data_IF_031712390803
#
_entry.id   IF_031712390803
#
_cell.length_a   1.000
_cell.length_b   1.000
_cell.length_c   1.000
_cell.angle_alpha   90.00
_cell.angle_beta   90.00
_cell.angle_gamma   90.00
#
_symmetry.space_group_name_H-M   'P 1'
#
loop_
_entity.id
_entity.type
_entity.pdbx_description
1 polymer ?
#
# COMPACT_ATOMS: atom_id res chain seq x y z
N UNK A 1 15.53 10.14 7.36
CA UNK A 1 14.84 10.53 6.80
C UNK A 1 14.81 9.20 5.17
N UNK A 2 14.09 9.38 4.22
CA UNK A 2 14.50 8.47 3.27
C UNK A 2 14.77 9.35 2.18
N UNK A 3 16.18 9.52 1.81
CA UNK A 3 16.85 10.30 0.80
C UNK A 3 17.10 9.66 -0.33
N UNK A 4 17.33 10.25 -1.71
CA UNK A 4 16.66 9.64 -2.81
C UNK A 4 17.89 8.62 -3.18
N UNK A 5 18.88 8.67 -2.42
CA UNK A 5 20.05 7.62 -2.55
C UNK A 5 19.70 6.31 -2.21
N UNK A 6 18.51 6.42 -1.22
CA UNK A 6 18.31 4.65 -0.47
C UNK A 6 17.72 4.05 -1.32
N UNK A 7 16.47 4.85 -2.68
CA UNK A 7 15.66 3.99 -3.24
C UNK A 7 14.61 3.83 -2.76
N UNK A 8 13.82 4.62 -1.37
CA UNK A 8 13.19 4.49 -0.32
C UNK A 8 12.14 5.46 -0.65
N UNK A 9 10.85 4.96 -1.00
CA UNK A 9 9.66 6.26 -0.32
C UNK A 9 8.84 5.75 0.24
N UNK A 10 8.02 7.05 1.38
CA UNK A 10 7.17 6.56 1.86
C UNK A 10 5.51 6.49 1.42
N UNK A 11 4.56 5.51 0.99
CA UNK A 11 3.00 5.73 1.12
C UNK A 11 2.40 5.39 1.77
N UNK A 12 1.56 6.25 1.79
CA UNK A 12 0.19 6.07 2.67
C UNK A 12 -0.90 6.24 1.35
N UNK A 13 -1.75 5.60 2.06
CA UNK A 13 -3.25 5.24 1.12
C UNK A 13 -4.33 4.55 2.06
N UNK A 14 -5.78 4.94 1.70
CA UNK A 14 -6.75 3.92 1.69
C UNK A 14 -7.66 3.08 0.59
N UNK A 15 -7.72 2.07 1.42
CA UNK A 15 -8.32 1.41 0.74
C UNK A 15 -9.78 0.54 1.39
N UNK A 16 -10.94 -0.12 0.77
CA UNK A 16 -12.16 0.21 0.73
C UNK A 16 -12.37 -1.72 0.88
N UNK A 17 -12.77 -2.68 1.68
CA UNK A 17 -13.06 -3.45 1.66
C UNK A 17 -14.99 -3.86 1.43
N UNK A 18 -15.39 -4.21 1.01
CA UNK A 18 -16.56 -4.26 0.33
C UNK A 18 -17.73 -5.72 0.14
N UNK A 19 -16.86 -6.75 0.20
CA UNK A 19 -17.24 -7.83 0.19
C UNK A 19 -17.97 -8.45 1.42
N UNK A 20 -19.40 -8.63 1.73
CA UNK A 20 -20.02 -8.80 2.79
C UNK A 20 -19.81 -10.08 3.62
N UNK A 21 -19.14 -10.26 4.46
CA UNK A 21 -19.01 -10.96 5.98
C UNK A 21 -17.49 -11.25 5.52
N UNK A 22 -16.51 -10.67 4.81
CA UNK A 22 -15.24 -10.57 4.63
C UNK A 22 -14.25 -10.12 5.81
N UNK A 23 -13.22 -11.22 6.80
CA UNK A 23 -12.60 -10.97 7.63
C UNK A 23 -11.23 -10.23 7.60
N UNK A 24 -11.12 -10.63 6.65
CA UNK A 24 -9.66 -10.50 5.93
C UNK A 24 -9.37 -9.28 4.80
N UNK A 25 -8.46 -8.37 3.90
CA UNK A 25 -8.34 -7.89 3.47
C UNK A 25 -6.49 -7.93 2.80
N UNK A 26 -6.13 -8.09 1.49
CA UNK A 26 -5.31 -8.41 1.00
C UNK A 26 -4.35 -7.94 -0.21
N UNK A 27 -3.45 -7.40 0.39
CA UNK A 27 -2.59 -6.13 -0.55
C UNK A 27 -1.00 -6.42 -0.74
N UNK A 28 -1.36 -6.80 -2.41
CA UNK A 28 0.18 -7.64 -2.86
C UNK A 28 1.18 -6.43 -2.55
N UNK A 29 2.13 -7.21 -2.31
CA UNK A 29 3.45 -6.79 -2.32
C UNK A 29 4.15 -6.46 -3.69
N UNK A 30 4.52 -5.96 -4.39
CA UNK A 30 5.03 -6.12 -5.84
C UNK A 30 5.99 -7.03 -6.08
N UNK A 31 6.03 -7.48 -6.94
CA UNK A 31 7.41 -8.47 -7.24
C UNK A 31 8.47 -7.02 -7.30
N UNK A 32 9.73 -6.95 -6.94
CA UNK A 32 10.96 -6.06 -7.11
C UNK A 32 10.66 -5.08 -6.04
N UNK A 33 9.91 -4.76 -5.11
CA UNK A 33 9.49 -4.08 -3.76
C UNK A 33 9.73 -4.69 -2.51
N UNK A 34 10.58 -4.05 -1.84
CA UNK A 34 10.74 -4.39 -0.56
C UNK A 34 10.11 -3.35 0.00
N UNK A 35 9.38 -3.89 0.78
CA UNK A 35 8.31 -3.23 2.09
C UNK A 35 8.72 -3.53 3.62
N UNK A 36 8.56 -2.27 4.39
CA UNK A 36 9.01 -2.30 5.88
C UNK A 36 9.01 -1.13 6.37
N UNK A 37 8.74 -1.42 7.74
CA UNK A 37 7.94 -0.28 8.33
C UNK A 37 6.68 0.10 8.01
N UNK A 38 5.54 -1.10 7.93
CA UNK A 38 4.04 -1.30 7.65
C UNK A 38 3.40 -1.03 9.12
N UNK A 39 2.82 -0.80 8.82
CA UNK A 39 1.25 0.23 9.66
C UNK A 39 -0.25 0.36 8.92
N UNK A 40 -0.91 -0.65 10.02
CA UNK A 40 -2.39 -0.61 9.14
C UNK A 40 -3.12 -0.10 10.05
N UNK A 41 -4.24 0.65 9.79
CA UNK A 41 -5.19 1.22 10.72
C UNK A 41 -6.80 1.27 10.16
N UNK A 42 -7.43 1.07 11.16
CA UNK A 42 -9.10 1.11 10.65
C UNK A 42 -9.44 2.83 11.13
N UNK A 43 -9.75 3.00 9.65
CA UNK A 43 -10.29 4.47 9.01
C UNK A 43 -11.07 5.62 10.32
N UNK A 44 -12.47 4.54 11.02
CA UNK A 44 -13.44 5.25 11.44
C UNK A 44 -13.06 5.22 12.70
N UNK A 45 -12.12 3.89 13.29
CA UNK A 45 -11.77 4.75 14.77
C UNK A 45 -10.25 4.82 15.01
N UNK A 46 -9.56 4.86 14.01
CA UNK A 46 -7.68 5.10 14.10
C UNK A 46 -6.52 4.13 14.83
N UNK A 47 -7.54 3.11 15.06
CA UNK A 47 -6.62 2.20 15.80
C UNK A 47 -5.55 1.28 14.93
N UNK A 48 -4.80 0.67 15.34
CA UNK A 48 -4.34 -0.10 14.08
C UNK A 48 -4.79 -1.48 14.03
N UNK A 49 -4.40 -2.21 13.11
CA UNK A 49 -5.05 -3.35 12.58
C UNK A 49 -4.03 -4.50 12.60
N UNK A 50 -4.35 -5.64 13.26
CA UNK A 50 -3.37 -6.75 12.62
C UNK A 50 -2.92 -6.99 11.43
N UNK A 51 -1.78 -7.57 11.03
CA UNK A 51 -1.86 -7.68 10.16
C UNK A 51 -0.59 -8.53 9.94
N UNK A 52 -0.19 -9.52 8.96
CA UNK A 52 0.88 -10.20 8.82
C UNK A 52 1.28 -10.87 7.03
N UNK A 53 2.36 -10.40 6.49
CA UNK A 53 3.02 -11.18 5.36
C UNK A 53 3.05 -12.41 5.10
N UNK A 54 1.80 -12.65 4.00
CA UNK A 54 1.53 -14.10 3.79
C UNK A 54 1.94 -14.40 2.50
N UNK A 55 2.05 -15.97 1.80
CA UNK A 55 2.08 -15.88 0.23
C UNK A 55 1.01 -15.92 -0.11
N UNK A 56 1.10 -15.93 -1.67
CA UNK A 56 -0.18 -16.14 -2.19
C UNK A 56 -1.36 -17.55 -2.18
N UNK A 57 -0.24 -18.72 -1.86
CA UNK A 57 -0.83 -19.93 -1.60
C UNK A 57 -1.95 -19.77 -0.42
N UNK A 58 -0.98 -19.11 0.75
CA UNK A 58 -1.40 -18.73 2.19
C UNK A 58 -3.24 -18.16 2.21
N UNK A 59 -3.05 -16.77 1.31
CA UNK A 59 -4.01 -15.83 0.97
C UNK A 59 -5.33 -16.67 0.29
N UNK A 60 -4.94 -17.34 -0.58
CA UNK A 60 -5.94 -17.99 -1.97
C UNK A 60 -6.40 -19.59 -0.46
N UNK A 61 -5.66 -19.69 0.53
CA UNK A 61 -6.33 -20.88 1.45
C UNK A 61 -7.32 -20.44 1.90
N UNK A 62 -6.80 -18.77 3.25
CA UNK A 62 -7.83 -18.18 3.70
C UNK A 62 -9.14 -17.26 2.88
N UNK A 63 -8.90 -16.80 1.89
CA UNK A 63 -9.97 -16.77 0.86
C UNK A 63 -9.83 -17.12 -0.26
N UNK A 64 -10.57 -18.42 -0.44
CA UNK A 64 -10.88 -19.04 -2.02
C UNK A 64 -11.31 -18.45 -2.99
N UNK A 65 -12.22 -17.80 -2.80
CA UNK A 65 -12.97 -16.57 -3.98
C UNK A 65 -11.71 -15.54 -4.45
N UNK A 66 -10.53 -15.43 -3.43
CA UNK A 66 -9.61 -14.37 -4.02
C UNK A 66 -8.81 -14.47 -5.00
N UNK A 67 -8.40 -13.52 -6.34
CA UNK A 67 -7.57 -13.80 -7.38
C UNK A 67 -5.82 -13.71 -6.29
N UNK A 68 -5.52 -14.42 -6.25
CA UNK A 68 -4.38 -14.46 -5.88
C UNK A 68 -3.17 -15.53 -6.22
N UNK A 69 -1.67 -14.06 -6.58
CA UNK A 69 -0.56 -14.62 -7.64
C UNK A 69 -0.05 -15.64 -6.85
N UNK A 70 0.33 -17.02 -6.78
CA UNK A 70 0.67 -17.79 -5.96
C UNK A 70 2.88 -17.26 -5.38
N UNK A 71 2.85 -16.65 -6.62
CA UNK A 71 4.74 -16.32 -5.93
C UNK A 71 4.50 -15.31 -5.71
N UNK A 72 3.49 -14.17 -5.59
CA UNK A 72 3.19 -12.95 -4.87
C UNK A 72 3.03 -12.65 -3.17
N UNK A 73 4.12 -12.10 -2.76
CA UNK A 73 3.50 -11.97 -1.33
C UNK A 73 2.51 -10.82 -0.91
N UNK A 74 1.81 -11.04 0.07
CA UNK A 74 0.29 -10.49 0.14
C UNK A 74 0.30 -9.58 1.75
N UNK A 75 0.65 -8.75 2.09
CA UNK A 75 -0.07 -8.16 3.35
C UNK A 75 -1.54 -8.62 3.51
N UNK A 76 -1.63 -9.19 4.82
CA UNK A 76 -3.04 -10.01 5.33
C UNK A 76 -3.24 -9.24 6.41
N UNK A 77 -4.47 -8.14 6.04
CA UNK A 77 -4.81 -7.30 7.52
C UNK A 77 -6.54 -7.91 7.96
N UNK A 78 -6.18 -8.35 9.35
CA UNK A 78 -7.37 -8.69 10.00
C UNK A 78 -8.68 -7.77 10.28
N UNK A 79 -9.65 -7.65 10.03
CA UNK A 79 -10.27 -6.80 10.27
C UNK A 79 -11.07 -7.03 11.64
N UNK A 80 -11.10 -5.58 12.16
CA UNK A 80 -11.56 -5.58 13.03
C UNK A 80 -13.34 -6.49 13.96
N UNK A 81 -13.75 -6.43 12.77
CA UNK A 81 -15.36 -6.94 12.80
C UNK A 81 -15.48 -7.52 11.32
N UNK A 82 -16.45 -8.32 10.47
CA UNK A 82 -16.40 -8.60 9.43
C UNK A 82 -17.28 -7.56 8.42
N UNK A 83 -17.47 -7.47 7.33
CA UNK A 83 -17.97 -6.29 6.02
C UNK A 83 -19.02 -6.30 6.31
N UNK A 84 -20.03 -5.19 6.58
CA UNK A 84 -21.43 -5.12 7.18
C UNK A 84 -22.10 -5.68 5.42
N UNK A 85 -23.12 -6.61 5.11
CA UNK A 85 -23.75 -6.89 4.10
C UNK A 85 -24.46 -6.02 3.37
N UNK A 86 -24.66 -4.41 3.76
CA UNK A 86 -24.75 -3.50 3.01
C UNK A 86 -23.89 -2.51 3.49
N UNK A 87 -22.16 -3.04 3.56
CA UNK A 87 -21.89 -1.58 4.20
C UNK A 87 -20.06 -1.94 4.09
N UNK A 88 -19.15 -1.33 4.30
CA UNK A 88 -17.79 -1.09 3.99
C UNK A 88 -17.26 -1.18 5.13
N UNK A 89 -15.96 -1.69 4.74
CA UNK A 89 -14.54 -1.82 5.30
C UNK A 89 -13.25 -0.57 5.13
N UNK A 90 -13.12 0.37 5.85
CA UNK A 90 -11.99 1.21 5.50
C UNK A 90 -11.63 1.10 6.04
N UNK A 91 -9.96 1.06 5.25
CA UNK A 91 -8.27 0.64 5.98
C UNK A 91 -7.57 1.46 4.99
N UNK A 92 -6.68 2.27 6.45
CA UNK A 92 -5.41 2.94 5.98
C UNK A 92 -4.32 2.09 5.80
N UNK A 93 -3.20 1.62 5.01
CA UNK A 93 -2.16 1.58 5.05
C UNK A 93 -1.36 1.88 4.72
N UNK A 94 0.27 2.47 5.55
CA UNK A 94 1.30 2.76 5.36
C UNK A 94 2.52 2.20 5.55
N UNK A 95 3.55 2.71 4.41
CA UNK A 95 4.43 1.50 4.63
C UNK A 95 5.71 2.50 3.95
N UNK A 96 6.92 1.86 3.95
CA UNK A 96 8.00 1.94 3.06
C UNK A 96 7.87 1.05 1.86
N UNK A 97 8.38 1.47 0.70
CA UNK A 97 8.92 0.50 0.12
C UNK A 97 10.27 1.11 -0.58
N UNK A 98 10.88 -0.29 -0.64
CA UNK A 98 12.58 0.28 -1.39
C UNK A 98 12.23 -0.58 -2.60
N UNK A 99 12.37 0.31 -4.02
CA UNK A 99 12.40 -0.12 -5.22
C UNK A 99 13.16 1.18 -6.07
N UNK A 100 14.31 0.42 -6.60
CA UNK A 100 15.45 1.20 -7.70
C UNK A 100 14.75 1.65 -8.85
N UNK A 101 13.85 1.17 -9.60
CA UNK A 101 13.05 1.10 -10.91
C UNK A 101 12.36 1.79 -10.40
N UNK A 102 11.43 2.23 -9.24
CA UNK A 102 10.53 2.92 -9.60
C UNK A 102 10.64 4.14 -8.72
N UNK A 103 11.81 4.41 -8.00
CA UNK A 103 12.25 5.91 -6.95
C UNK A 103 14.09 5.78 -7.17
N UNK A 104 14.48 7.05 -7.97
CA UNK A 104 15.66 7.15 -8.27
C UNK A 104 16.20 8.56 -8.67
N UNK A 105 17.47 8.63 -8.53
CA UNK A 105 18.07 10.03 -8.86
C UNK A 105 18.06 10.11 -10.52
N UNK A 106 18.05 10.97 -11.16
CA UNK A 106 18.02 11.91 -12.11
C UNK A 106 18.70 13.46 -12.36
N UNK A 107 19.76 13.37 -12.40
CA UNK A 107 20.64 14.77 -11.86
C UNK A 107 20.26 15.23 -10.50
N UNK A 108 20.04 16.68 -10.62
CA UNK A 108 19.33 17.47 -9.45
C UNK A 108 17.82 16.74 -8.80
N UNK A 109 17.07 16.10 -9.86
CA UNK A 109 16.13 15.71 -9.41
C UNK A 109 15.67 14.06 -8.58
N UNK A 110 14.71 13.93 -8.20
CA UNK A 110 13.93 12.43 -7.45
C UNK A 110 12.94 12.24 -9.19
N UNK A 111 12.80 11.07 -9.03
CA UNK A 111 12.16 10.41 -10.38
C UNK A 111 11.36 9.46 -9.68
N UNK A 112 10.12 9.82 -9.18
CA UNK A 112 9.25 8.35 -9.24
C UNK A 112 8.04 7.77 -10.26
N UNK A 113 8.71 6.86 -10.96
CA UNK A 113 8.36 6.17 -12.61
C UNK A 113 7.35 4.74 -12.06
N UNK A 114 6.51 5.17 -11.30
CA UNK A 114 5.78 4.28 -11.26
C UNK A 114 3.52 4.19 -11.11
N UNK A 115 3.04 3.37 -11.82
CA UNK A 115 1.28 4.19 -11.61
C UNK A 115 1.03 3.48 -10.12
N UNK A 116 0.02 3.99 -9.79
CA UNK A 116 -0.38 3.46 -8.45
C UNK A 116 -1.83 2.79 -8.97
N UNK A 117 -2.23 1.72 -8.65
CA UNK A 117 -3.38 1.32 -8.83
C UNK A 117 -4.74 2.00 -8.12
N UNK A 118 -4.07 2.31 -6.63
CA UNK A 118 -5.80 2.69 -5.81
C UNK A 118 -5.19 4.44 -5.97
N UNK A 119 -6.58 4.84 -6.22
CA UNK A 119 -7.31 5.94 -6.70
C UNK A 119 -6.44 7.03 -5.59
N UNK A 120 -7.03 7.33 -4.74
CA UNK A 120 -6.18 7.92 -3.27
C UNK A 120 -5.24 7.24 -2.66
N UNK A 121 -3.86 8.01 -3.32
CA UNK A 121 -2.79 7.04 -2.76
C UNK A 121 -1.65 8.02 -2.66
N UNK A 122 -1.12 7.99 -1.85
CA UNK A 122 -0.12 9.39 -1.72
C UNK A 122 1.66 8.91 -1.42
N UNK A 123 2.13 9.60 -2.12
CA UNK A 123 3.97 9.41 -1.99
C UNK A 123 4.14 10.37 -1.57
N UNK A 124 5.40 10.16 -0.08
CA UNK A 124 5.76 11.20 0.46
C UNK A 124 7.23 11.63 0.27
N UNK A 125 7.74 12.77 -0.18
CA UNK A 125 8.79 13.41 -1.26
C UNK A 125 9.58 13.47 0.60
N UNK A 126 10.85 14.06 0.05
CA UNK A 126 11.43 14.10 1.22
C UNK A 126 11.63 15.43 1.80
N UNK A 127 11.64 15.87 3.09
CA UNK A 127 12.20 17.49 3.42
C UNK A 127 12.36 18.24 2.47
N UNK A 128 11.91 19.27 1.90
CA UNK A 128 12.51 20.19 1.13
C UNK A 128 12.25 19.85 -0.35
N UNK A 129 11.60 18.77 -0.72
CA UNK A 129 11.42 18.74 -1.98
C UNK A 129 10.18 19.00 -2.84
N UNK A 130 10.13 19.95 -3.96
CA UNK A 130 8.50 19.81 -4.41
C UNK A 130 8.40 19.42 -5.58
N UNK A 131 7.18 19.07 -6.31
CA UNK A 131 6.56 18.25 -7.88
C UNK A 131 6.99 19.56 -8.71
N UNK A 132 7.90 19.53 -9.62
CA UNK A 132 8.50 20.01 -10.82
C UNK A 132 8.12 19.77 -12.12
N UNK A 133 7.44 18.61 -12.06
CA UNK A 133 6.88 17.30 -13.00
C UNK A 133 5.67 16.57 -13.00
N UNK A 134 4.66 16.06 -13.12
CA UNK A 134 3.60 14.95 -13.10
C UNK A 134 2.66 14.66 -14.00
N UNK A 135 2.80 13.47 -14.42
CA UNK A 135 2.12 12.80 -15.47
C UNK A 135 1.14 12.70 -15.32
N UNK A 136 0.44 12.57 -13.90
CA UNK A 136 -1.02 12.04 -13.69
C UNK A 136 -1.44 13.31 -12.73
N UNK A 137 -3.16 13.43 -12.68
CA UNK A 137 -3.30 14.02 -11.58
C UNK A 137 -2.95 14.09 -10.49
N UNK A 138 -2.16 15.20 -9.55
CA UNK A 138 -2.14 15.28 -8.23
C UNK A 138 -2.52 16.22 -7.26
N UNK A 139 -2.81 16.07 -6.24
CA UNK A 139 -2.63 17.16 -5.06
C UNK A 139 -1.81 17.32 -3.83
N UNK A 140 -1.28 18.43 -4.26
CA UNK A 140 0.08 18.83 -3.12
C UNK A 140 -0.58 19.05 -2.09
N UNK A 141 -0.07 18.72 -0.71
CA UNK A 141 -0.19 19.02 0.51
C UNK A 141 0.51 19.47 1.45
#
# INVERSE_FOLDING_TARGET
>A
MLGPETHQFRIYYEVTETSPGARFFFNPIRPGSEASDEAVFDVATGKPLKFEVVSGKQAKADEPRGNFTAETNYIKVHLAHPVPARGEYRIRIDKTYKDQASYYTEGDRIVFKRSLSIPRNSVVLPAGYEIVSCSVAAQVL
#
